data_IF_006071330095
#
_entry.id   IF_006071330095
#
_cell.length_a   1.000
_cell.length_b   1.000
_cell.length_c   1.000
_cell.angle_alpha   90.00
_cell.angle_beta   90.00
_cell.angle_gamma   90.00
#
_symmetry.space_group_name_H-M   'P 1'
#
loop_
_entity.id
_entity.type
_entity.pdbx_description
1 polymer ?
#
# COMPACT_ATOMS: atom_id res chain seq x y z
N UNK A 1 -1.13 -1.87 -23.13
CA UNK A 1 -0.76 -1.31 -21.84
C UNK A 1 -1.16 0.38 -22.23
N UNK A 2 0.20 1.07 -23.19
CA UNK A 2 -0.44 2.68 -23.02
C UNK A 2 -2.12 2.74 -23.42
N UNK A 3 -3.22 2.17 -23.52
CA UNK A 3 -4.64 2.63 -23.48
C UNK A 3 -4.97 2.52 -22.59
N UNK A 4 -4.74 1.42 -21.94
CA UNK A 4 -5.12 1.46 -19.79
C UNK A 4 -4.35 2.34 -19.01
N UNK A 5 -3.10 3.35 -19.50
CA UNK A 5 -2.63 4.33 -18.92
C UNK A 5 -2.75 5.39 -19.11
N UNK A 6 -3.65 5.69 -20.41
CA UNK A 6 -4.47 7.02 -21.08
C UNK A 6 -5.88 6.97 -20.41
N UNK A 7 -6.11 6.16 -20.08
CA UNK A 7 -7.74 6.06 -19.42
C UNK A 7 -7.41 6.32 -17.78
N UNK A 8 -6.49 6.08 -17.20
CA UNK A 8 -6.57 5.68 -16.06
C UNK A 8 -6.15 7.26 -15.78
N UNK A 9 -5.48 8.23 -16.54
CA UNK A 9 -5.44 9.61 -16.20
C UNK A 9 -7.07 10.37 -15.95
N UNK A 10 -7.84 10.26 -16.25
CA UNK A 10 -8.85 10.44 -16.09
C UNK A 10 -9.41 10.02 -14.84
N UNK A 11 -9.67 9.01 -14.05
CA UNK A 11 -10.06 8.34 -13.13
C UNK A 11 -9.68 8.72 -11.81
N UNK A 12 -10.51 9.23 -10.96
CA UNK A 12 -10.25 9.65 -9.28
C UNK A 12 -10.29 7.98 -8.55
N UNK A 13 -9.15 8.24 -7.99
CA UNK A 13 -9.11 7.56 -6.55
C UNK A 13 -9.04 8.06 -5.37
N UNK A 14 -9.86 7.40 -4.40
CA UNK A 14 -10.00 7.96 -3.15
C UNK A 14 -9.10 6.17 -2.38
N UNK A 15 -7.77 7.10 -1.95
CA UNK A 15 -6.94 6.11 -0.44
C UNK A 15 -7.31 6.53 0.94
N UNK A 16 -7.52 5.77 1.32
CA UNK A 16 -8.51 5.30 2.86
C UNK A 16 -7.32 4.84 3.68
N UNK A 17 -6.59 5.11 4.48
CA UNK A 17 -6.33 3.86 5.61
C UNK A 17 -4.61 4.32 6.60
N UNK A 18 -4.20 3.36 6.53
CA UNK A 18 -3.11 3.62 7.77
C UNK A 18 -1.99 4.86 7.16
N UNK A 19 -1.70 5.95 7.16
CA UNK A 19 -0.78 6.52 6.62
C UNK A 19 0.91 6.74 7.47
N UNK A 20 1.61 7.24 6.80
CA UNK A 20 2.82 6.93 7.43
C UNK A 20 3.99 7.65 7.25
N UNK A 21 4.88 8.13 8.06
CA UNK A 21 6.30 8.71 7.40
C UNK A 21 7.47 8.18 7.36
N UNK A 22 8.11 7.09 6.36
CA UNK A 22 9.20 6.62 6.47
C UNK A 22 10.59 7.47 6.25
N UNK A 23 11.20 7.47 7.44
CA UNK A 23 12.37 7.95 6.80
C UNK A 23 14.07 7.28 7.08
N UNK A 24 15.02 7.84 6.35
CA UNK A 24 16.14 7.01 5.53
C UNK A 24 16.88 8.20 6.04
N UNK A 25 17.82 8.05 7.38
CA UNK A 25 19.19 8.38 7.98
C UNK A 25 20.03 7.40 7.22
N UNK A 26 21.32 7.95 6.35
CA UNK A 26 22.24 7.20 6.14
C UNK A 26 23.58 8.09 6.12
N UNK A 27 24.32 6.85 6.84
CA UNK A 27 26.24 7.61 6.94
C UNK A 27 27.18 6.23 7.10
N UNK A 28 28.12 6.87 7.86
CA UNK A 28 28.95 5.67 8.33
C UNK A 28 29.26 5.38 10.06
N UNK A 29 29.60 4.10 10.33
CA UNK A 29 29.99 3.88 11.49
C UNK A 29 31.23 3.66 11.52
N UNK A 30 32.05 4.49 12.21
CA UNK A 30 33.59 4.35 12.37
C UNK A 30 34.37 4.23 13.64
N UNK A 31 33.05 4.38 14.79
CA UNK A 31 33.53 4.53 15.86
C UNK A 31 32.84 3.78 16.77
N UNK A 32 33.48 3.43 18.08
CA UNK A 32 32.17 3.07 19.55
C UNK A 32 32.53 3.98 20.25
N UNK A 33 30.83 4.16 20.89
CA UNK A 33 30.78 5.38 21.51
C UNK A 33 31.66 5.25 22.91
N UNK A 34 32.27 5.85 23.57
CA UNK A 34 32.74 6.09 25.07
C UNK A 34 31.79 6.07 26.16
N UNK A 35 30.44 6.59 25.72
CA UNK A 35 29.48 6.43 26.60
C UNK A 35 28.61 4.97 27.23
N UNK A 36 28.95 4.43 26.17
CA UNK A 36 28.23 2.87 25.97
C UNK A 36 28.44 2.16 24.76
N UNK A 37 28.62 0.51 24.81
CA UNK A 37 29.20 0.00 23.64
C UNK A 37 28.17 -0.45 22.73
N UNK A 38 27.76 1.16 22.57
CA UNK A 38 27.02 1.18 20.98
C UNK A 38 27.92 1.89 19.86
N UNK A 39 26.99 1.86 18.63
CA UNK A 39 28.07 2.63 17.31
C UNK A 39 27.19 3.88 17.42
N UNK A 40 28.50 4.63 17.15
CA UNK A 40 28.79 6.29 17.11
C UNK A 40 27.88 6.48 15.34
N UNK A 41 26.96 6.63 14.08
CA UNK A 41 26.83 6.96 13.40
C UNK A 41 27.46 8.33 13.11
N UNK A 42 28.06 8.88 11.78
CA UNK A 42 27.93 10.48 11.36
C UNK A 42 26.85 9.87 10.17
N UNK A 43 26.00 11.24 10.29
CA UNK A 43 25.38 11.01 9.53
C UNK A 43 25.98 11.73 7.66
N UNK A 44 25.33 11.33 6.83
CA UNK A 44 25.68 11.90 5.55
C UNK A 44 24.68 12.34 4.55
N UNK A 45 23.09 11.64 5.10
CA UNK A 45 22.24 12.09 4.38
C UNK A 45 21.07 11.88 5.11
N UNK A 46 19.68 12.47 4.92
CA UNK A 46 18.42 11.78 5.25
C UNK A 46 17.61 12.37 4.02
N UNK A 47 16.95 10.95 4.24
CA UNK A 47 15.63 11.01 2.89
C UNK A 47 14.58 10.97 3.68
N UNK A 48 13.14 11.58 3.36
CA UNK A 48 11.92 11.07 4.21
C UNK A 48 11.11 11.11 2.82
N UNK A 49 9.92 9.84 2.84
CA UNK A 49 9.29 9.44 1.84
C UNK A 49 7.86 9.29 2.86
N UNK A 50 7.24 9.27 1.80
CA UNK A 50 5.63 8.54 2.15
C UNK A 50 5.68 7.28 1.97
N UNK A 51 4.85 6.81 3.24
CA UNK A 51 4.58 5.31 3.64
C UNK A 51 3.30 4.81 3.76
N UNK A 52 2.98 3.68 3.63
CA UNK A 52 1.68 2.88 3.63
C UNK A 52 0.72 3.35 2.91
N UNK A 53 -0.65 3.59 3.60
CA UNK A 53 -1.32 4.21 2.11
C UNK A 53 -1.16 5.37 1.71
N UNK A 54 -0.40 6.27 2.27
CA UNK A 54 0.47 7.70 1.53
C UNK A 54 1.09 6.79 0.28
N UNK A 55 1.76 6.21 0.38
CA UNK A 55 2.65 5.51 -0.63
C UNK A 55 2.08 4.31 -1.80
N UNK A 56 0.79 4.20 -1.32
CA UNK A 56 -0.70 3.80 -2.47
C UNK A 56 -0.72 4.94 -3.17
N UNK A 57 -1.25 6.07 -2.79
CA UNK A 57 -1.72 7.09 -2.91
C UNK A 57 -0.62 8.01 -4.07
N UNK A 58 0.66 7.51 -3.48
CA UNK A 58 1.82 8.12 -4.99
C UNK A 58 1.62 7.56 -5.85
N UNK A 59 1.74 6.00 -5.73
CA UNK A 59 2.15 5.02 -6.85
C UNK A 59 0.64 5.43 -7.68
N UNK A 60 -0.47 5.88 -7.21
CA UNK A 60 -1.69 5.69 -8.61
C UNK A 60 -1.29 7.42 -9.24
N UNK A 61 -1.00 8.39 -8.22
CA UNK A 61 -0.51 9.91 -9.16
C UNK A 61 0.25 9.73 -9.89
N UNK A 62 1.56 9.03 -9.80
CA UNK A 62 2.50 8.86 -10.67
C UNK A 62 1.65 7.75 -12.11
N UNK A 63 1.15 6.86 -11.94
CA UNK A 63 0.52 6.20 -13.14
C UNK A 63 -0.50 7.12 -13.57
N UNK A 64 -0.76 8.64 -12.86
CA UNK A 64 -1.28 9.27 -14.03
C UNK A 64 -3.12 9.68 -13.24
N UNK A 65 -3.47 8.98 -12.52
CA UNK A 65 -4.80 8.95 -11.90
C UNK A 65 -5.12 10.59 -10.81
N UNK A 66 -6.18 11.11 -10.64
CA UNK A 66 -6.34 11.97 -9.77
C UNK A 66 -6.47 11.60 -8.01
N UNK A 67 -5.97 11.78 -7.41
CA UNK A 67 -5.78 10.99 -6.11
C UNK A 67 -6.07 11.74 -4.78
N UNK A 68 -6.58 11.61 -3.64
CA UNK A 68 -7.05 12.12 -3.00
C UNK A 68 -6.84 10.96 -1.50
N UNK A 69 -6.18 11.29 -0.53
CA UNK A 69 -5.86 10.38 0.47
C UNK A 69 -6.71 11.13 1.61
N UNK A 70 -7.00 10.19 2.47
CA UNK A 70 -7.61 10.59 3.74
C UNK A 70 -6.98 8.95 5.02
N UNK A 71 -6.69 10.02 6.17
CA UNK A 71 -5.73 9.02 6.87
C UNK A 71 -5.57 9.62 8.11
N UNK A 72 -4.79 8.98 9.15
CA UNK A 72 -4.28 9.89 10.43
C UNK A 72 -3.15 11.03 10.12
N UNK A 73 -3.39 12.11 9.64
CA UNK A 73 -2.15 13.23 9.47
C UNK A 73 -2.31 14.22 10.78
N UNK A 74 -1.35 13.63 11.54
CA UNK A 74 -1.31 14.68 13.03
C UNK A 74 -0.82 16.17 12.89
N UNK A 75 -0.94 16.95 13.58
CA UNK A 75 -0.74 18.73 13.39
C UNK A 75 0.89 18.46 13.88
N UNK A 76 1.53 17.42 14.07
CA UNK A 76 2.88 17.77 14.34
C UNK A 76 3.93 18.06 13.14
N UNK A 77 5.19 18.28 13.44
CA UNK A 77 5.66 18.67 11.95
C UNK A 77 6.11 17.32 11.16
N UNK A 78 5.84 16.02 11.46
CA UNK A 78 5.74 14.79 10.52
C UNK A 78 4.52 14.39 9.53
N UNK A 79 3.24 15.39 10.54
CA UNK A 79 2.45 15.17 9.54
C UNK A 79 2.21 16.76 8.60
N UNK A 80 2.76 17.58 8.99
CA UNK A 80 3.61 18.93 7.86
C UNK A 80 3.96 18.23 6.70
N UNK A 81 4.98 17.44 7.60
CA UNK A 81 5.57 17.41 6.23
C UNK A 81 5.32 15.76 5.37
N UNK A 82 4.27 15.32 5.95
CA UNK A 82 3.84 14.40 5.00
C UNK A 82 2.77 15.05 3.87
N UNK A 83 2.05 15.87 4.70
CA UNK A 83 1.14 16.68 3.84
C UNK A 83 1.87 17.50 2.70
N UNK A 84 3.06 18.05 2.82
CA UNK A 84 3.67 18.82 1.77
C UNK A 84 3.93 17.59 0.66
N UNK A 85 4.66 16.45 1.23
CA UNK A 85 5.14 15.34 0.18
C UNK A 85 4.10 15.05 -0.75
N UNK A 86 2.88 14.77 -0.04
CA UNK A 86 1.26 14.48 -1.14
C UNK A 86 1.39 15.84 -2.03
N UNK A 87 1.29 16.78 -1.16
CA UNK A 87 0.54 18.16 -2.12
C UNK A 87 1.70 18.47 -3.31
N UNK A 88 3.03 18.06 -3.46
CA UNK A 88 3.79 17.73 -4.03
C UNK A 88 3.73 17.03 -5.65
N UNK A 89 3.02 16.41 -5.10
CA UNK A 89 2.41 15.33 -6.35
C UNK A 89 0.98 15.58 -6.70
N UNK A 90 0.43 16.41 -6.10
CA UNK A 90 -1.15 16.88 -6.37
C UNK A 90 -2.05 16.33 -6.04
N UNK A 91 -1.57 15.29 -4.78
CA UNK A 91 -2.35 14.47 -4.24
C UNK A 91 -3.06 15.49 -3.00
N UNK A 92 -4.32 15.43 -3.02
CA UNK A 92 -5.00 16.19 -2.45
C UNK A 92 -5.53 15.70 -1.14
N UNK A 93 -5.24 15.97 0.63
CA UNK A 93 -5.17 15.78 1.47
C UNK A 93 -6.74 16.63 2.43
N UNK A 94 -7.52 16.03 2.75
CA UNK A 94 -8.84 17.24 3.10
C UNK A 94 -8.19 17.48 4.85
N UNK A 95 -8.30 18.98 5.04
CA UNK A 95 -7.50 19.53 5.75
C UNK A 95 -8.90 19.71 7.19
N UNK A 96 -10.03 19.33 6.64
CA UNK A 96 -11.05 19.34 8.05
C UNK A 96 -11.26 17.71 8.30
N UNK A 97 -10.54 16.54 7.60
CA UNK A 97 -9.75 15.65 8.28
C UNK A 97 -8.58 15.40 8.59
N UNK A 98 -8.52 16.74 9.91
CA UNK A 98 -7.33 16.59 10.70
C UNK A 98 -7.22 16.21 11.78
N UNK A 99 -6.39 15.52 11.90
CA UNK A 99 -6.94 14.57 13.65
C UNK A 99 -5.86 14.85 14.77
N UNK A 100 -6.56 15.07 15.84
CA UNK A 100 -5.38 15.68 17.17
C UNK A 100 -5.32 14.48 18.06
N UNK A 101 -4.41 14.36 19.05
CA UNK A 101 -4.45 13.48 19.86
C UNK A 101 -3.54 12.63 19.75
N UNK A 102 -2.82 12.14 18.84
CA UNK A 102 -1.89 11.10 17.93
C UNK A 102 -0.79 11.62 17.31
N UNK A 103 0.63 11.88 17.22
CA UNK A 103 1.21 12.03 16.22
C UNK A 103 1.48 11.08 15.17
N UNK A 104 2.08 11.53 14.13
CA UNK A 104 1.79 11.25 12.78
C UNK A 104 3.21 9.79 12.97
N UNK A 105 2.34 8.98 12.64
CA UNK A 105 2.99 7.50 12.46
C UNK A 105 4.19 7.52 11.80
N UNK A 106 5.82 7.65 12.55
CA UNK A 106 6.52 7.48 11.77
C UNK A 106 7.88 6.25 11.70
N UNK A 107 8.32 6.08 10.71
CA UNK A 107 9.19 4.65 10.80
C UNK A 107 10.80 5.37 10.59
N UNK A 108 11.79 5.79 11.27
CA UNK A 108 13.08 6.40 11.00
C UNK A 108 13.89 5.19 10.58
N UNK A 109 14.81 4.97 9.63
CA UNK A 109 15.75 3.74 9.32
C UNK A 109 17.05 4.25 9.40
N UNK A 110 17.53 3.47 10.06
CA UNK A 110 19.15 4.23 10.64
C UNK A 110 20.17 3.17 9.83
N UNK A 111 20.88 3.34 8.67
CA UNK A 111 21.72 2.97 8.02
C UNK A 111 22.95 3.15 7.63
N UNK A 112 23.69 2.07 7.45
CA UNK A 112 25.51 2.32 7.70
C UNK A 112 25.67 1.11 6.88
N UNK A 113 26.71 1.38 5.41
CA UNK A 113 27.07 0.05 4.49
C UNK A 113 26.09 0.05 3.89
N UNK A 114 24.69 0.20 3.27
CA UNK A 114 23.73 -0.54 3.38
C UNK A 114 23.48 -1.29 4.13
N UNK A 115 23.24 -1.29 5.24
CA UNK A 115 23.09 -2.78 6.30
C UNK A 115 22.18 -1.22 7.30
N UNK A 116 20.47 -2.39 7.65
CA UNK A 116 19.97 -1.49 8.88
C UNK A 116 20.45 -1.58 9.99
N UNK A 117 21.10 -0.53 10.92
CA UNK A 117 21.73 -0.22 11.79
C UNK A 117 20.47 -0.88 13.29
N UNK A 118 19.68 0.23 12.91
CA UNK A 118 18.11 -0.12 14.01
C UNK A 118 17.01 0.78 12.99
N UNK A 119 15.88 0.43 13.48
CA UNK A 119 14.61 1.30 12.81
C UNK A 119 13.98 1.87 14.50
N UNK A 120 13.75 3.31 14.66
CA UNK A 120 13.11 3.97 15.66
C UNK A 120 11.78 4.35 15.24
N UNK A 121 10.52 3.36 15.73
CA UNK A 121 9.37 3.73 15.38
C UNK A 121 8.90 4.91 16.42
N UNK A 122 7.81 5.56 15.46
CA UNK A 122 7.28 6.83 16.37
C UNK A 122 5.80 6.77 16.60
N UNK A 123 4.76 5.89 16.92
CA UNK A 123 3.59 5.63 16.94
C UNK A 123 2.86 5.24 18.59
N UNK A 124 1.57 5.28 18.53
CA UNK A 124 1.39 4.92 19.85
C UNK A 124 0.07 3.73 19.44
N UNK A 125 -0.33 3.28 20.85
CA UNK A 125 -1.35 2.15 20.47
C UNK A 125 -2.59 2.02 19.03
N UNK A 126 -2.83 1.49 18.41
CA UNK A 126 -3.31 1.69 17.79
C UNK A 126 -4.96 2.25 17.70
N UNK A 127 -5.58 1.83 19.08
CA UNK A 127 -6.80 2.91 19.69
C UNK A 127 -6.45 4.06 18.95
N UNK A 128 -5.34 4.89 18.96
CA UNK A 128 -4.98 5.92 19.25
C UNK A 128 -5.71 6.85 18.13
N UNK A 129 -5.33 6.10 16.90
CA UNK A 129 -5.67 6.14 15.66
C UNK A 129 -7.14 5.88 14.80
N UNK A 130 -7.70 5.72 15.97
CA UNK A 130 -9.04 5.13 15.17
C UNK A 130 -9.97 6.51 15.13
N UNK A 131 -10.96 6.41 13.43
CA UNK A 131 -11.26 7.79 13.12
C UNK A 131 -12.61 7.71 13.77
N UNK A 132 -13.20 9.36 14.17
CA UNK A 132 -14.47 9.12 14.71
C UNK A 132 -15.75 9.33 14.08
N UNK A 133 -16.15 8.03 13.14
CA UNK A 133 -16.89 8.30 12.21
C UNK A 133 -18.51 8.89 12.55
N UNK A 134 -18.64 9.04 14.14
CA UNK A 134 -20.02 10.30 13.97
C UNK A 134 -19.53 11.65 13.25
N UNK A 135 -18.39 12.01 13.48
CA UNK A 135 -18.07 13.47 13.03
C UNK A 135 -17.68 13.05 11.06
N UNK A 136 -16.90 12.35 11.29
CA UNK A 136 -16.17 11.92 9.64
C UNK A 136 -17.04 10.98 8.53
N UNK A 137 -18.06 10.42 9.33
CA UNK A 137 -18.62 9.60 8.32
C UNK A 137 -19.53 9.48 7.14
N UNK A 138 -20.38 10.86 7.33
CA UNK A 138 -21.00 11.79 6.17
C UNK A 138 -20.03 12.02 4.83
N UNK A 139 -19.36 13.08 5.63
CA UNK A 139 -17.88 13.37 4.82
C UNK A 139 -17.14 12.20 3.99
N UNK A 140 -16.81 11.44 4.66
CA UNK A 140 -15.58 10.09 3.92
C UNK A 140 -17.31 9.46 3.26
N UNK A 141 -17.94 9.50 3.34
CA UNK A 141 -19.35 8.75 2.56
C UNK A 141 -19.37 9.04 1.37
N UNK A 142 -20.00 10.29 1.20
CA UNK A 142 -20.13 11.43 0.27
C UNK A 142 -18.70 11.83 -0.72
N UNK A 143 -17.59 11.64 0.11
CA UNK A 143 -16.57 11.67 -0.70
C UNK A 143 -16.27 9.86 -1.57
N UNK A 144 -16.59 8.85 -0.58
CA UNK A 144 -16.38 7.38 -1.52
C UNK A 144 -17.12 7.63 -2.59
N UNK A 145 -18.75 7.67 -2.75
CA UNK A 145 -19.73 7.78 -3.54
C UNK A 145 -19.03 9.22 -5.11
N UNK A 146 -18.21 10.20 -4.47
CA UNK A 146 -17.98 10.41 -5.83
C UNK A 146 -16.83 10.42 -6.48
N UNK A 147 -16.01 9.57 -6.42
CA UNK A 147 -14.81 8.81 -6.71
C UNK A 147 -15.14 7.23 -7.35
N UNK A 148 -14.00 7.57 -8.73
CA UNK A 148 -14.14 6.10 -9.79
C UNK A 148 -13.83 4.56 -8.90
N UNK A 149 -13.37 4.83 -8.30
CA UNK A 149 -12.96 3.93 -6.76
C UNK A 149 -11.93 4.73 -5.10
N UNK A 150 -12.18 3.27 -4.53
CA UNK A 150 -11.73 3.34 -3.14
C UNK A 150 -10.96 2.23 -2.56
N UNK A 151 -9.35 2.75 -2.62
CA UNK A 151 -8.75 1.87 -1.90
C UNK A 151 -8.57 1.66 -0.46
N UNK A 152 -8.76 0.61 0.26
CA UNK A 152 -8.44 0.70 1.53
C UNK A 152 -7.19 0.15 1.76
N UNK A 153 -6.09 0.77 2.24
CA UNK A 153 -5.02 -0.22 3.07
C UNK A 153 -4.34 0.05 4.28
N UNK A 154 -4.45 -1.47 4.49
CA UNK A 154 -4.53 -1.83 6.16
C UNK A 154 -2.99 -1.87 6.82
N UNK A 155 -2.32 -1.43 8.03
CA UNK A 155 -0.94 -1.59 8.16
C UNK A 155 -1.67 -1.97 9.39
N UNK A 156 -2.81 -2.11 10.00
CA UNK A 156 -2.65 -2.40 11.00
C UNK A 156 -2.36 -1.20 12.45
N UNK A 157 -2.28 0.28 12.13
CA UNK A 157 -2.30 1.11 12.96
C UNK A 157 -3.32 1.98 13.65
N UNK A 158 -4.42 1.54 13.08
CA UNK A 158 -5.71 1.74 13.73
C UNK A 158 -6.67 2.53 13.14
N UNK A 159 -6.42 3.16 11.99
CA UNK A 159 -7.38 3.43 11.07
C UNK A 159 -8.50 3.18 10.72
N UNK A 160 -7.33 1.93 9.90
CA UNK A 160 -8.42 1.02 9.24
C UNK A 160 -9.58 -0.10 10.20
N UNK A 161 -10.92 0.34 10.51
CA UNK A 161 -12.15 -0.14 11.28
C UNK A 161 -12.75 -0.71 10.50
N UNK A 162 -13.71 -1.96 11.74
CA UNK A 162 -14.87 -2.75 10.85
C UNK A 162 -15.96 -1.29 10.28
N UNK A 163 -16.09 -0.46 11.08
CA UNK A 163 -17.16 0.68 10.71
C UNK A 163 -17.03 1.01 9.34
N UNK A 164 -15.49 1.38 9.42
CA UNK A 164 -14.81 2.13 8.36
C UNK A 164 -15.08 1.31 7.09
N UNK A 165 -14.93 0.23 7.08
CA UNK A 165 -14.63 -0.71 6.36
C UNK A 165 -16.24 -0.88 5.69
N UNK A 166 -16.91 -0.98 6.80
CA UNK A 166 -18.84 -0.73 6.44
C UNK A 166 -19.33 0.12 5.30
N UNK A 167 -18.49 1.38 5.63
CA UNK A 167 -19.07 2.55 5.54
C UNK A 167 -18.59 2.79 3.94
N UNK A 168 -16.95 2.26 3.62
CA UNK A 168 -16.60 2.81 2.18
C UNK A 168 -16.93 1.30 1.43
N UNK A 169 -17.68 0.10 1.35
CA UNK A 169 -18.10 -0.79 1.37
C UNK A 169 -19.80 -0.55 0.65
N UNK A 170 -20.54 0.47 1.17
CA UNK A 170 -21.53 1.03 0.67
C UNK A 170 -21.79 2.01 -0.27
N UNK A 171 -20.39 2.98 0.30
CA UNK A 171 -20.84 3.90 -0.96
C UNK A 171 -19.49 3.62 -2.11
N UNK A 172 -18.73 3.31 -2.02
CA UNK A 172 -17.57 2.92 -3.08
C UNK A 172 -18.26 2.17 -4.44
N UNK A 173 -18.17 2.79 -5.70
CA UNK A 173 -18.16 2.04 -6.74
C UNK A 173 -17.38 0.98 -7.21
N UNK A 174 -16.26 1.05 -6.58
CA UNK A 174 -15.56 -0.16 -7.00
C UNK A 174 -14.13 0.15 -5.65
N UNK A 175 -14.39 -1.02 -4.49
CA UNK A 175 -13.57 -1.15 -3.38
C UNK A 175 -12.39 -2.00 -3.88
N UNK A 176 -10.93 -1.35 -3.58
CA UNK A 176 -9.48 -2.53 -3.71
C UNK A 176 -9.53 -2.59 -1.80
N UNK A 177 -8.68 -3.50 -1.52
CA UNK A 177 -8.23 -3.48 0.07
C UNK A 177 -7.35 -4.46 -0.20
N UNK A 178 -6.27 -3.92 0.52
CA UNK A 178 -4.98 -4.47 1.13
C UNK A 178 -5.28 -5.04 2.60
N UNK A 179 -4.99 -5.80 2.53
CA UNK A 179 -5.48 -6.34 4.43
C UNK A 179 -4.63 -6.23 5.57
N UNK A 180 -4.26 -5.96 6.42
CA UNK A 180 -3.55 -6.77 7.01
C UNK A 180 -4.31 -7.77 8.30
N UNK A 181 -4.06 -9.05 8.35
CA UNK A 181 -5.11 -10.10 8.76
C UNK A 181 -4.56 -10.18 10.28
N UNK A 182 -3.55 -9.59 11.15
CA UNK A 182 -3.32 -9.73 12.34
C UNK A 182 -4.33 -9.08 12.95
N UNK A 183 -5.22 -8.13 12.99
CA UNK A 183 -6.72 -7.66 13.37
C UNK A 183 -7.22 -8.13 13.50
N UNK A 184 -7.84 -8.96 12.60
CA UNK A 184 -9.24 -9.81 12.77
C UNK A 184 -10.13 -8.72 12.22
N UNK A 185 -9.93 -7.59 11.00
CA UNK A 185 -11.11 -7.16 10.53
C UNK A 185 -11.93 -8.09 9.60
N UNK A 186 -13.28 -7.43 9.70
CA UNK A 186 -14.30 -7.86 8.28
C UNK A 186 -13.77 -7.36 6.71
N UNK A 187 -13.12 -7.94 6.31
CA UNK A 187 -12.63 -7.79 4.44
C UNK A 187 -13.42 -8.04 3.95
N UNK A 188 -15.11 -8.56 4.21
CA UNK A 188 -15.68 -8.97 3.13
C UNK A 188 -16.44 -8.35 2.11
N UNK A 189 -16.48 -9.01 0.63
CA UNK A 189 -17.06 -8.47 -0.52
C UNK A 189 -16.22 -7.20 -0.70
N UNK A 190 -15.23 -7.07 -0.90
CA UNK A 190 -14.27 -5.98 -1.87
C UNK A 190 -14.13 -6.39 -3.35
N UNK A 191 -14.45 -5.34 -4.41
CA UNK A 191 -14.45 -5.90 -5.68
C UNK A 191 -12.90 -6.55 -5.72
N UNK A 192 -11.74 -6.14 -5.07
CA UNK A 192 -10.29 -6.45 -5.15
C UNK A 192 -9.88 -7.05 -3.74
N UNK A 193 -9.22 -7.49 -3.90
CA UNK A 193 -8.50 -7.94 -2.02
C UNK A 193 -6.85 -8.52 -2.91
N UNK A 194 -5.73 -7.84 -1.94
CA UNK A 194 -4.24 -7.96 -2.13
C UNK A 194 -3.57 -8.81 -1.61
N UNK A 195 -4.10 -9.16 -0.47
CA UNK A 195 -2.94 -10.25 0.31
C UNK A 195 -1.41 -10.42 -0.49
N UNK A 196 -0.37 -10.38 0.38
CA UNK A 196 0.36 -11.26 -0.15
C UNK A 196 0.66 -12.58 0.60
N UNK A 197 1.58 -13.43 0.27
CA UNK A 197 1.23 -14.51 0.96
C UNK A 197 1.52 -14.97 2.29
N UNK A 198 2.00 -14.19 3.29
CA UNK A 198 1.69 -14.47 4.58
C UNK A 198 0.70 -14.05 5.14
N UNK A 199 0.10 -13.00 4.28
CA UNK A 199 -1.33 -12.48 4.60
C UNK A 199 -2.38 -13.31 4.42
N UNK A 200 -2.19 -14.35 2.61
CA UNK A 200 -3.08 -14.82 2.09
C UNK A 200 -3.11 -16.31 3.22
N UNK A 201 -2.22 -16.46 3.78
CA UNK A 201 -2.33 -17.73 4.47
C UNK A 201 -2.68 -17.89 6.10
N UNK A 202 -2.85 -16.48 6.62
CA UNK A 202 -3.09 -16.01 7.79
C UNK A 202 -4.57 -15.50 7.37
N UNK A 203 -5.08 -15.41 6.47
CA UNK A 203 -6.73 -15.27 5.99
C UNK A 203 -7.05 -16.62 6.30
N UNK A 204 -6.47 -17.31 5.66
CA UNK A 204 -7.05 -18.72 5.35
C UNK A 204 -6.83 -19.60 6.78
N UNK A 205 -6.26 -19.17 7.75
CA UNK A 205 -5.95 -19.63 9.16
C UNK A 205 -4.92 -20.83 9.41
N UNK A 206 -4.08 -20.43 8.36
CA UNK A 206 -2.64 -21.34 8.36
C UNK A 206 -1.35 -20.45 8.82
N UNK A 207 -0.93 -20.67 9.39
CA UNK A 207 0.73 -20.44 9.85
C UNK A 207 1.73 -19.79 8.68
N UNK A 208 1.45 -18.34 9.07
CA UNK A 208 2.23 -17.50 8.05
C UNK A 208 4.09 -18.03 7.81
N UNK A 209 4.28 -18.68 8.62
CA UNK A 209 5.98 -19.50 9.12
C UNK A 209 5.64 -20.79 7.87
N UNK A 210 4.59 -21.49 7.52
CA UNK A 210 5.12 -22.76 6.66
C UNK A 210 5.89 -22.41 6.18
N UNK A 211 6.62 -23.43 5.74
CA UNK A 211 7.82 -23.91 4.49
C UNK A 211 7.20 -24.87 3.33
N UNK A 212 5.73 -25.70 3.68
CA UNK A 212 5.54 -25.93 2.33
C UNK A 212 5.40 -25.12 0.78
N UNK A 213 4.88 -25.93 -0.35
CA UNK A 213 4.38 -24.81 -1.13
C UNK A 213 3.40 -24.35 -0.96
N UNK A 214 3.11 -23.26 -1.14
CA UNK A 214 1.76 -22.50 -1.09
C UNK A 214 0.37 -23.43 -1.82
N UNK A 215 -0.37 -23.60 -0.74
CA UNK A 215 -1.57 -24.30 -1.63
C UNK A 215 -2.90 -23.85 -1.79
N UNK A 216 -2.41 -23.31 -3.28
CA UNK A 216 -3.33 -21.87 -4.01
C UNK A 216 -4.36 -22.39 -3.84
N UNK A 217 -5.49 -23.56 -3.84
CA UNK A 217 -6.26 -23.84 -4.36
C UNK A 217 -7.21 -23.82 -3.10
N UNK A 218 -6.53 -24.32 -1.57
CA UNK A 218 -7.39 -24.42 -0.72
C UNK A 218 -6.81 -23.14 0.25
N UNK A 219 -6.28 -21.84 -0.38
CA UNK A 219 -5.94 -20.80 0.47
C UNK A 219 -6.77 -19.96 -0.62
N UNK A 220 -7.01 -20.09 -1.80
CA UNK A 220 -7.88 -19.08 -2.68
C UNK A 220 -9.56 -19.62 -2.44
N UNK A 221 -9.72 -20.83 -1.66
CA UNK A 221 -11.05 -21.00 -1.89
C UNK A 221 -11.51 -21.01 -0.19
N UNK A 222 -10.75 -20.59 0.74
CA UNK A 222 -10.82 -20.31 2.40
C UNK A 222 -11.20 -18.87 2.46
N UNK A 223 -10.56 -17.91 1.08
CA UNK A 223 -10.20 -16.27 1.96
C UNK A 223 -11.77 -16.25 0.49
N UNK A 224 -12.11 -16.95 -0.20
CA UNK A 224 -13.76 -16.53 -1.06
C UNK A 224 -14.50 -16.91 -0.26
N UNK A 225 -14.33 -18.04 0.94
CA UNK A 225 -15.79 -18.66 1.55
C UNK A 225 -16.03 -17.91 2.27
N UNK A 226 -14.63 -17.17 3.33
CA UNK A 226 -15.07 -16.28 4.10
C UNK A 226 -15.01 -14.80 3.77
N UNK A 227 -14.45 -14.56 2.94
CA UNK A 227 -14.71 -12.92 2.30
C UNK A 227 -15.19 -12.22 1.13
N UNK A 228 -15.43 -13.77 0.39
CA UNK A 228 -16.40 -13.45 -0.76
C UNK A 228 -15.39 -11.93 -1.92
N UNK A 229 -14.38 -12.16 -2.38
CA UNK A 229 -14.11 -10.70 -2.55
C UNK A 229 -14.49 -11.41 -4.31
N UNK A 230 -14.87 -10.28 -5.11
CA UNK A 230 -15.18 -10.31 -6.69
C UNK A 230 -13.89 -11.09 -7.36
N UNK A 231 -12.82 -10.38 -6.91
CA UNK A 231 -11.93 -10.74 -7.41
C UNK A 231 -10.29 -10.83 -6.04
N UNK A 232 -9.18 -11.89 -6.36
CA UNK A 232 -8.42 -12.53 -5.65
C UNK A 232 -7.39 -11.96 -6.30
N UNK A 233 -6.24 -11.26 -5.81
CA UNK A 233 -4.66 -11.06 -6.66
C UNK A 233 -3.70 -11.16 -4.83
N UNK A 234 -2.99 -12.17 -4.96
CA UNK A 234 -2.28 -12.30 -4.20
C UNK A 234 -0.63 -12.49 -4.37
N UNK A 235 0.15 -11.76 -4.09
CA UNK A 235 1.16 -11.56 -4.45
C UNK A 235 2.65 -12.72 -3.30
N UNK A 236 3.27 -13.38 -4.39
CA UNK A 236 3.68 -14.40 -4.11
C UNK A 236 5.49 -13.94 -3.95
N UNK A 237 6.19 -12.92 -4.02
CA UNK A 237 7.37 -12.46 -4.56
C UNK A 237 8.05 -12.90 -5.76
N UNK A 238 9.28 -13.72 -5.26
CA UNK A 238 9.48 -14.35 -6.64
C UNK A 238 8.78 -15.15 -7.38
N UNK A 239 7.44 -15.51 -6.88
CA UNK A 239 6.85 -16.66 -7.48
C UNK A 239 5.78 -15.84 -8.33
N UNK A 240 5.93 -14.67 -8.60
CA UNK A 240 4.74 -13.79 -9.25
C UNK A 240 3.26 -13.10 -8.59
N UNK A 241 2.40 -13.65 -9.50
CA UNK A 241 1.30 -13.00 -8.09
C UNK A 241 0.35 -14.32 -8.84
N UNK A 242 -0.84 -14.53 -8.14
CA UNK A 242 -1.56 -15.80 -8.31
C UNK A 242 -3.13 -14.47 -8.77
N UNK A 243 -3.74 -15.01 -9.77
CA UNK A 243 -4.95 -14.76 -10.09
C UNK A 243 -6.15 -15.45 -9.51
N UNK A 244 -7.20 -14.94 -8.46
CA UNK A 244 -8.75 -16.05 -8.49
C UNK A 244 -9.51 -14.94 -8.77
N UNK A 245 -10.85 -15.77 -9.18
CA UNK A 245 -12.11 -15.35 -9.09
C UNK A 245 -13.67 -16.30 -8.83
N UNK A 246 -14.12 -16.23 -8.56
CA UNK A 246 -15.29 -17.13 -7.65
C UNK A 246 -14.67 -17.94 -7.13
N UNK A 247 -13.79 -18.22 -6.27
CA UNK A 247 -13.08 -19.29 -5.51
C UNK A 247 -12.25 -19.96 -5.74
N UNK A 248 -11.74 -19.93 -7.27
CA UNK A 248 -10.88 -20.78 -8.57
C UNK A 248 -10.03 -19.90 -8.83
N UNK A 249 -8.52 -20.60 -8.26
CA UNK A 249 -7.07 -20.13 -9.17
C UNK A 249 -7.37 -20.18 -10.87
N UNK A 250 -7.35 -18.69 -11.24
CA UNK A 250 -7.73 -18.43 -13.23
C UNK A 250 -6.20 -18.54 -13.28
N UNK A 251 -5.04 -17.95 -13.15
CA UNK A 251 -3.66 -17.94 -13.34
C UNK A 251 -2.74 -17.44 -12.55
N UNK A 252 -1.40 -17.97 -12.50
CA UNK A 252 -0.22 -17.39 -11.95
C UNK A 252 0.64 -16.92 -12.72
N UNK A 253 0.66 -15.18 -12.48
CA UNK A 253 1.77 -14.78 -13.54
C UNK A 253 3.30 -14.80 -12.70
N UNK A 254 4.10 -15.13 -13.77
CA UNK A 254 5.39 -14.85 -13.34
C UNK A 254 6.14 -13.40 -12.71
N UNK A 255 6.93 -13.44 -12.06
CA UNK A 255 7.28 -12.01 -11.44
C UNK A 255 8.48 -11.05 -12.91
N UNK A 256 7.73 -9.93 -12.45
CA UNK A 256 9.04 -9.31 -13.92
C UNK A 256 9.71 -8.48 -13.44
N UNK A 257 10.40 -8.87 -12.18
CA UNK A 257 11.46 -8.14 -11.42
C UNK A 257 12.59 -8.93 -12.20
N UNK A 258 13.46 -8.02 -12.34
CA UNK A 258 14.82 -8.50 -13.14
C UNK A 258 15.91 -8.59 -11.94
N UNK A 259 15.81 -7.58 -11.35
CA UNK A 259 16.79 -7.54 -10.06
C UNK A 259 16.14 -6.81 -8.44
N UNK A 260 16.51 -7.29 -7.76
CA UNK A 260 15.66 -6.92 -6.51
C UNK A 260 16.80 -6.62 -5.31
N UNK A 261 16.26 -4.82 -5.39
CA UNK A 261 16.79 -4.22 -4.12
C UNK A 261 16.17 -4.05 -2.88
N UNK A 262 15.44 -3.88 -3.06
CA UNK A 262 14.29 -3.54 -2.10
C UNK A 262 12.48 -3.87 -2.22
N UNK A 263 12.21 -4.69 -1.63
CA UNK A 263 11.05 -5.05 -1.54
C UNK A 263 9.99 -3.81 -1.02
N UNK A 264 10.23 -2.98 -0.49
CA UNK A 264 9.31 -1.85 0.25
C UNK A 264 8.65 -1.30 -1.01
N UNK A 265 7.17 -1.41 -0.43
CA UNK A 265 6.39 -0.59 -1.25
C UNK A 265 5.84 -1.43 -2.56
N UNK A 266 6.02 -2.20 -2.81
CA UNK A 266 5.75 -3.25 -4.11
C UNK A 266 4.27 -4.21 -3.85
N UNK A 267 3.73 -3.98 -2.43
CA UNK A 267 2.31 -4.72 -2.62
C UNK A 267 1.76 -3.05 -2.74
N UNK A 268 2.14 -1.99 -2.42
CA UNK A 268 1.10 -0.36 -2.44
C UNK A 268 1.07 -0.58 -4.06
N UNK A 269 2.23 -0.87 -4.87
CA UNK A 269 2.85 -0.22 -6.21
C UNK A 269 1.74 -1.51 -6.87
N UNK A 270 1.69 -2.89 -6.46
CA UNK A 270 -0.04 -3.51 -7.08
C UNK A 270 -1.11 -3.21 -6.70
N UNK A 271 -1.50 -3.05 -5.51
CA UNK A 271 -2.62 -2.46 -5.15
C UNK A 271 -3.34 -0.50 -5.87
N UNK A 272 -2.22 -0.41 -6.14
CA UNK A 272 -2.54 1.15 -6.86
C UNK A 272 -2.85 0.36 -8.31
N UNK A 273 -1.90 0.19 -8.88
CA UNK A 273 -1.77 -0.26 -10.63
C UNK A 273 -2.91 -1.30 -10.51
N UNK A 274 -3.11 -2.44 -10.05
CA UNK A 274 -4.34 -3.03 -10.60
C UNK A 274 -5.69 -2.59 -10.23
N UNK A 275 -6.11 -1.76 -9.10
CA UNK A 275 -6.94 -0.90 -9.05
C UNK A 275 -7.41 -0.15 -10.17
N UNK A 276 -6.15 0.90 -10.47
CA UNK A 276 -6.43 1.68 -11.83
C UNK A 276 -6.20 1.08 -12.56
N UNK A 277 -6.25 -0.18 -13.10
CA UNK A 277 -6.26 -0.99 -14.66
C UNK A 277 -7.53 -1.59 -14.50
N UNK A 278 -8.54 -2.28 -13.69
CA UNK A 278 -9.49 -2.66 -13.69
C UNK A 278 -10.62 -1.42 -13.67
N UNK A 279 -10.84 -0.69 -12.94
CA UNK A 279 -11.40 0.58 -12.85
C UNK A 279 -11.28 0.74 -14.38
N UNK A 280 -10.55 1.20 -14.88
CA UNK A 280 -9.61 1.22 -16.81
C UNK A 280 -10.37 1.32 -17.73
N UNK A 281 -11.01 -0.23 -16.96
CA UNK A 281 -12.10 -1.35 -17.82
C UNK A 281 -10.91 -2.16 -18.74
N UNK A 282 -9.49 -2.56 -17.99
CA UNK A 282 -8.83 -3.62 -18.52
C UNK A 282 -9.39 -5.22 -18.12
N UNK A 283 -8.82 -6.31 -18.36
CA UNK A 283 -9.44 -7.16 -18.22
C UNK A 283 -8.40 -7.90 -16.74
N UNK A 284 -8.32 -8.69 -16.21
CA UNK A 284 -7.73 -8.65 -14.90
C UNK A 284 -6.35 -9.27 -15.47
N UNK A 285 -6.30 -9.97 -16.37
CA UNK A 285 -5.10 -10.53 -16.67
C UNK A 285 -4.09 -9.07 -17.16
N UNK A 286 -4.40 -8.47 -17.63
CA UNK A 286 -3.96 -7.40 -18.29
C UNK A 286 -3.83 -5.79 -17.23
N UNK A 287 -4.38 -6.23 -16.19
CA UNK A 287 -4.36 -5.63 -15.39
C UNK A 287 -3.34 -6.04 -14.07
N UNK A 288 -3.37 -7.27 -14.22
CA UNK A 288 -2.36 -7.92 -13.59
C UNK A 288 -0.66 -7.99 -14.07
N UNK A 289 -0.46 -7.60 -15.33
CA UNK A 289 0.61 -7.69 -15.91
C UNK A 289 0.85 -6.55 -15.82
N UNK A 290 0.42 -5.27 -15.91
CA UNK A 290 0.89 -3.87 -15.74
C UNK A 290 0.99 -3.57 -14.08
N UNK A 291 0.54 -4.38 -13.35
CA UNK A 291 0.80 -3.83 -11.55
C UNK A 291 1.78 -5.14 -11.59
N UNK A 292 2.33 -6.01 -11.51
CA UNK A 292 3.38 -7.06 -12.00
C UNK A 292 4.53 -6.03 -12.51
N UNK A 293 4.65 -5.82 -13.90
CA UNK A 293 5.61 -4.84 -14.14
C UNK A 293 5.66 -3.50 -13.46
N UNK A 294 4.93 -2.61 -13.06
CA UNK A 294 5.22 -1.89 -12.24
C UNK A 294 6.00 -2.20 -10.69
N UNK A 295 5.35 -2.87 -10.04
CA UNK A 295 6.47 -3.73 -9.09
C UNK A 295 7.79 -4.13 -9.55
N UNK A 296 7.86 -4.42 -10.75
CA UNK A 296 9.17 -5.17 -11.37
C UNK A 296 9.81 -3.96 -11.28
N UNK A 297 9.64 -2.93 -11.50
CA UNK A 297 10.61 -2.23 -11.95
C UNK A 297 10.73 -1.33 -10.00
N UNK A 298 9.66 -0.99 -9.32
CA UNK A 298 9.84 0.13 -7.90
C UNK A 298 10.73 -1.29 -7.06
N UNK A 299 11.22 -2.63 -6.98
CA UNK A 299 11.55 -3.51 -6.48
C UNK A 299 13.12 -3.28 -6.83
N UNK A 300 13.48 -2.37 -7.85
CA UNK A 300 14.86 -2.44 -8.49
C UNK A 300 15.25 -1.04 -8.43
N UNK A 301 14.25 -0.08 -7.72
CA UNK A 301 15.13 0.83 -7.26
C UNK A 301 15.40 0.84 -5.16
N UNK A 302 15.97 1.88 -4.62
CA UNK A 302 16.40 1.89 -2.80
C UNK A 302 15.14 2.06 -2.49
N UNK A 303 14.99 1.59 -1.58
CA UNK A 303 13.65 1.98 -0.69
C UNK A 303 12.71 2.04 -1.36
N UNK A 304 11.40 2.86 -0.73
CA UNK A 304 9.46 3.10 -0.98
C UNK A 304 9.82 3.95 -2.23
N UNK A 305 9.89 3.58 -3.28
CA UNK A 305 9.64 4.31 -4.81
C UNK A 305 8.20 3.83 -6.11
N UNK A 306 8.09 4.75 -6.78
CA UNK A 306 6.65 4.77 -7.28
C UNK A 306 7.48 4.42 -9.03
N UNK A 307 6.56 3.77 -10.02
CA UNK A 307 6.78 3.68 -11.17
C UNK A 307 5.87 4.93 -12.05
N UNK A 308 7.18 5.14 -12.61
CA UNK A 308 6.05 6.43 -13.85
C UNK A 308 5.54 5.90 -14.79
N UNK A 309 4.59 6.12 -15.24
CA UNK A 309 3.86 6.09 -16.68
C UNK A 309 5.21 5.97 -17.84
N UNK A 310 5.56 6.84 -17.87
CA UNK A 310 7.13 6.57 -18.94
C UNK A 310 8.10 5.30 -18.97
N UNK A 311 8.20 5.00 -17.44
CA UNK A 311 9.00 3.64 -17.65
C UNK A 311 8.47 2.26 -17.56
N UNK A 312 7.39 2.44 -17.33
CA UNK A 312 6.19 1.26 -17.47
C UNK A 312 6.37 1.23 -19.12
N UNK A 313 5.82 1.68 -19.75
CA UNK A 313 6.05 2.17 -21.39
C UNK A 313 7.84 1.35 -21.98
N UNK A 314 8.42 1.78 -21.59
CA UNK A 314 9.62 1.35 -21.51
C UNK A 314 9.92 -0.10 -21.82
N UNK A 315 9.72 -0.52 -20.42
CA UNK A 315 10.08 -1.72 -19.94
C UNK A 315 8.98 -2.64 -21.05
N UNK A 316 7.79 -2.46 -21.04
CA UNK A 316 6.54 -2.90 -21.85
C UNK A 316 7.01 -3.31 -23.21
N UNK A 317 8.21 -2.42 -23.61
CA UNK A 317 8.32 -2.63 -25.27
C UNK A 317 7.49 -1.02 -26.51
N UNK A 318 6.46 -0.91 -26.20
CA UNK A 318 5.58 -0.06 -26.27
C UNK A 318 6.08 1.92 -26.56
N UNK A 319 7.85 1.81 -26.03
CA UNK A 319 8.52 3.37 -26.14
C UNK A 319 9.77 3.00 -26.40
#
# INVERSE_FOLDING_TARGET
>A
MKDILERIKRLRLLVVGDVMLDRYVTGDVNRISPEAPVPVMTVEDERTVAGGAANVALNASDLGAQVEAVGWFGTDDQGKCLRNLLDEKGIKVDSELAFEGAPTISKTRVMASNQQICRVDRELESHAYRPDLGILGDALRKKAESFDAVIVSDYGKGFVTNELLSLVRKAAPFLAVDPKPSRLLDYSHPDLLTPNRHEALELAGRSRLSREPFPQEEVVRTICERFNPSMLAITLGADGMLLARDGKVEKTIPTAAREVFDVSGAGDTVIASLTLALVAEAHLEEAAELANLAAGIVVGKVGTATASTQEILRHSGEI
#
